data_IF_058195484281
#
_entry.id   IF_058195484281
#
_cell.length_a   1.000
_cell.length_b   1.000
_cell.length_c   1.000
_cell.angle_alpha   90.00
_cell.angle_beta   90.00
_cell.angle_gamma   90.00
#
_symmetry.space_group_name_H-M   'P 1'
#
loop_
_entity.id
_entity.type
_entity.pdbx_description
1 polymer ?
#
# COMPACT_ATOMS: atom_id res chain seq x y z
N UNK A 1 11.19 16.18 -46.41
CA UNK A 1 9.80 15.18 -45.62
C UNK A 1 10.81 14.73 -44.45
N UNK A 2 10.15 15.29 -43.19
CA UNK A 2 11.10 14.90 -42.01
C UNK A 2 10.37 13.07 -41.14
N UNK A 3 10.54 12.14 -41.23
CA UNK A 3 10.09 11.07 -40.75
C UNK A 3 10.14 11.34 -39.11
N UNK A 4 9.01 11.63 -38.64
CA UNK A 4 8.46 11.77 -37.11
C UNK A 4 8.85 9.80 -36.85
N UNK A 5 10.16 9.64 -35.92
CA UNK A 5 10.65 8.29 -35.53
C UNK A 5 9.49 8.05 -34.28
N UNK A 6 9.38 6.54 -34.38
CA UNK A 6 8.12 6.24 -33.26
C UNK A 6 8.91 6.55 -31.70
N UNK A 7 7.68 7.13 -31.46
CA UNK A 7 7.25 7.93 -29.72
C UNK A 7 8.21 7.53 -29.03
N UNK A 8 8.60 8.96 -28.34
CA UNK A 8 9.59 8.41 -26.89
C UNK A 8 8.95 7.47 -25.90
N UNK A 9 9.40 6.56 -25.68
CA UNK A 9 9.36 5.01 -24.98
C UNK A 9 9.27 5.66 -23.24
N UNK A 10 8.17 5.66 -22.70
CA UNK A 10 8.02 6.11 -21.69
C UNK A 10 8.47 4.91 -20.91
N UNK A 11 10.29 6.17 -20.04
CA UNK A 11 10.94 5.06 -19.04
C UNK A 11 10.74 4.42 -17.79
N UNK A 12 9.21 4.86 -17.78
CA UNK A 12 8.89 4.38 -16.33
C UNK A 12 6.94 4.20 -16.35
N UNK A 13 6.46 3.09 -17.10
CA UNK A 13 5.40 2.99 -17.43
C UNK A 13 4.21 2.69 -16.19
N UNK A 14 5.16 1.67 -15.29
CA UNK A 14 4.77 1.04 -14.12
C UNK A 14 4.20 2.12 -12.99
N UNK A 15 5.96 2.71 -12.69
CA UNK A 15 5.63 4.10 -11.79
C UNK A 15 4.84 4.96 -11.86
N UNK A 16 4.36 5.13 -13.64
CA UNK A 16 3.66 6.19 -13.85
C UNK A 16 2.09 6.15 -13.41
N UNK A 17 1.63 4.56 -13.98
CA UNK A 17 0.43 3.72 -13.46
C UNK A 17 0.13 4.17 -12.08
N UNK A 18 1.05 3.67 -11.41
CA UNK A 18 0.64 3.76 -9.29
C UNK A 18 0.81 4.60 -9.39
N UNK A 19 1.45 6.07 -10.06
CA UNK A 19 1.62 7.55 -9.50
C UNK A 19 -0.27 8.22 -9.28
N UNK A 20 -0.40 7.91 -10.46
CA UNK A 20 -1.75 8.63 -11.42
C UNK A 20 -3.10 7.81 -10.23
N UNK A 21 -2.53 6.45 -10.22
CA UNK A 21 -3.90 5.30 -9.61
C UNK A 21 -4.12 5.79 -8.12
N UNK A 22 -3.15 6.44 -7.80
CA UNK A 22 -2.51 6.91 -5.99
C UNK A 22 -4.20 7.18 -5.47
N UNK A 23 -4.97 8.40 -6.31
CA UNK A 23 -5.71 8.70 -5.31
C UNK A 23 -7.17 7.83 -5.06
N UNK A 24 -7.24 6.92 -6.49
CA UNK A 24 -8.59 6.22 -6.47
C UNK A 24 -8.18 4.77 -5.20
N UNK A 25 -6.71 4.18 -5.52
CA UNK A 25 -6.08 3.51 -4.21
C UNK A 25 -6.57 3.82 -2.97
N UNK A 26 -6.64 5.23 -2.91
CA UNK A 26 -6.71 6.39 -1.30
C UNK A 26 -7.50 6.01 -1.14
N UNK A 27 -8.42 6.48 -1.42
CA UNK A 27 -10.39 6.51 -1.74
C UNK A 27 -10.82 4.90 -1.85
N UNK A 28 -10.11 3.71 -2.05
CA UNK A 28 -11.05 2.78 -2.11
C UNK A 28 -10.62 1.81 -1.00
N UNK A 29 -9.29 2.53 -0.27
CA UNK A 29 -8.86 1.80 0.93
C UNK A 29 -9.35 2.73 2.26
N UNK A 30 -10.06 3.64 2.04
CA UNK A 30 -10.55 4.37 2.98
C UNK A 30 -12.04 4.79 2.82
N UNK A 31 -12.75 4.03 1.72
CA UNK A 31 -14.06 4.81 1.56
C UNK A 31 -15.12 3.83 2.50
N UNK A 32 -16.30 4.62 3.30
CA UNK A 32 -16.92 3.64 4.35
C UNK A 32 -17.32 3.02 3.82
N UNK A 33 -17.84 1.93 4.90
CA UNK A 33 -18.78 0.44 4.68
C UNK A 33 -18.05 -0.73 4.68
N UNK A 34 -18.64 -2.10 4.73
CA UNK A 34 -17.97 -3.00 4.65
C UNK A 34 -17.72 -3.89 3.37
N UNK A 35 -18.33 -3.69 2.43
CA UNK A 35 -18.52 -3.74 1.16
C UNK A 35 -17.42 -4.05 0.73
N UNK A 36 -17.44 -5.58 0.38
CA UNK A 36 -16.00 -6.34 -0.36
C UNK A 36 -15.36 -4.83 -1.95
N UNK A 37 -14.28 -5.22 -2.07
CA UNK A 37 -13.59 -4.19 -2.74
C UNK A 37 -14.52 -5.00 -4.40
N UNK A 38 -14.63 -3.67 -5.33
CA UNK A 38 -15.11 -4.28 -6.06
C UNK A 38 -13.83 -4.39 -7.26
N UNK A 39 -13.90 -5.54 -8.56
CA UNK A 39 -12.81 -5.43 -9.31
C UNK A 39 -12.05 -3.71 -9.51
N UNK A 40 -12.60 -3.00 -9.79
CA UNK A 40 -11.75 -1.87 -10.61
C UNK A 40 -10.85 -1.25 -8.77
N UNK A 41 -12.04 -1.40 -7.83
CA UNK A 41 -10.84 -0.65 -7.06
C UNK A 41 -9.83 -1.46 -6.16
N UNK A 42 -10.09 -3.04 -6.33
CA UNK A 42 -8.66 -4.19 -6.15
C UNK A 42 -7.98 -3.69 -6.99
N UNK A 43 -7.98 -3.27 -8.49
CA UNK A 43 -7.39 -3.41 -9.55
C UNK A 43 -6.37 -1.52 -9.00
N UNK A 44 -7.24 -0.97 -8.66
CA UNK A 44 -6.52 0.37 -8.60
C UNK A 44 -5.80 0.41 -7.46
N UNK A 45 -5.85 -0.63 -6.44
CA UNK A 45 -4.80 -0.71 -5.40
C UNK A 45 -3.69 -1.38 -5.90
N UNK A 46 -3.82 -2.34 -6.54
CA UNK A 46 -2.81 -3.06 -7.20
C UNK A 46 -1.92 -2.46 -7.88
N UNK A 47 -2.65 -1.93 -8.73
CA UNK A 47 -1.46 -0.91 -9.60
C UNK A 47 -0.84 0.24 -8.66
N UNK A 48 -1.57 0.94 -8.27
CA UNK A 48 -0.72 1.50 -7.06
C UNK A 48 0.16 1.27 -6.23
N UNK A 49 0.17 0.18 -5.51
CA UNK A 49 1.29 -0.37 -5.11
C UNK A 49 2.06 -1.39 -5.70
N UNK A 50 2.31 -1.00 -6.72
CA UNK A 50 3.59 -1.82 -7.98
C UNK A 50 4.76 -1.19 -7.56
N UNK A 51 4.39 0.12 -7.16
CA UNK A 51 5.57 0.47 -6.88
C UNK A 51 5.83 1.45 -5.19
N UNK A 52 6.76 1.43 -4.92
CA UNK A 52 7.31 1.62 -3.40
C UNK A 52 6.99 3.44 -2.96
N UNK A 53 6.97 4.14 -3.67
CA UNK A 53 6.84 5.66 -3.71
C UNK A 53 4.98 5.97 -3.14
N UNK A 54 4.39 5.19 -3.92
CA UNK A 54 2.70 5.45 -3.65
C UNK A 54 2.49 4.98 -2.34
N UNK A 55 3.24 3.71 -2.18
CA UNK A 55 3.17 2.63 -0.78
C UNK A 55 3.07 3.64 0.69
N UNK A 56 4.65 4.70 0.10
CA UNK A 56 5.24 5.16 1.04
C UNK A 56 4.20 6.72 1.24
N UNK A 57 3.39 7.10 0.43
CA UNK A 57 2.26 8.19 0.63
C UNK A 57 1.11 7.36 1.00
N UNK A 58 0.85 6.27 0.87
CA UNK A 58 -0.40 5.81 1.48
C UNK A 58 -0.37 5.50 2.82
N UNK A 59 0.69 4.93 3.83
CA UNK A 59 1.36 4.73 4.88
C UNK A 59 0.43 5.96 6.07
N UNK A 60 1.20 7.07 5.83
CA UNK A 60 0.36 8.39 6.52
C UNK A 60 -0.99 8.68 6.08
N UNK A 61 -1.01 8.67 4.44
CA UNK A 61 -2.72 8.82 4.68
C UNK A 61 -3.80 8.45 5.24
N UNK A 62 -3.56 6.13 5.23
CA UNK A 62 -4.13 5.71 5.93
C UNK A 62 -3.92 6.06 7.44
N UNK A 63 -2.62 6.17 8.21
CA UNK A 63 -2.28 6.69 9.82
C UNK A 63 -2.76 7.92 10.21
N UNK A 64 -3.63 9.21 8.86
CA UNK A 64 -3.69 10.40 9.30
C UNK A 64 -4.72 10.17 10.11
N UNK A 65 -5.11 11.25 11.69
CA UNK A 65 -6.49 11.73 11.94
C UNK A 65 -7.19 12.08 10.99
N UNK A 66 -8.67 11.89 11.11
CA UNK A 66 -9.94 11.87 10.79
C UNK A 66 -9.81 11.67 9.11
N UNK A 67 -10.27 12.52 7.98
CA UNK A 67 -10.92 12.42 6.51
C UNK A 67 -10.17 12.79 5.91
N UNK A 68 -9.08 12.56 5.47
CA UNK A 68 -7.88 13.53 4.52
C UNK A 68 -8.87 12.91 2.74
N UNK A 69 -9.08 14.40 2.34
CA UNK A 69 -9.45 13.72 1.12
C UNK A 69 -8.52 13.08 0.32
N UNK A 70 -8.90 11.75 -0.59
CA UNK A 70 -7.70 11.21 -1.28
C UNK A 70 -7.48 11.90 -2.13
N UNK A 71 -8.09 12.81 -3.43
CA UNK A 71 -7.72 13.39 -4.28
C UNK A 71 -6.30 14.28 -3.75
N UNK A 72 -6.21 14.67 -2.27
CA UNK A 72 -4.89 15.71 -1.89
C UNK A 72 -3.70 14.82 -1.43
N UNK A 73 -3.71 13.06 -1.95
CA UNK A 73 -2.36 12.61 -1.52
C UNK A 73 -1.36 13.07 -2.96
N UNK A 74 -0.34 13.04 -2.23
CA UNK A 74 0.91 13.18 -3.35
C UNK A 74 2.05 11.96 -3.32
N UNK A 75 1.82 11.76 -4.32
CA UNK A 75 3.77 10.56 -4.44
C UNK A 75 4.65 10.65 -3.70
N UNK A 76 5.02 10.17 -2.93
CA UNK A 76 6.34 10.03 -1.94
C UNK A 76 7.43 10.79 -2.84
N UNK A 77 8.41 11.46 -2.63
CA UNK A 77 9.24 12.06 -3.25
C UNK A 77 10.78 11.43 -2.57
N UNK A 78 10.98 10.31 -2.89
CA UNK A 78 12.58 9.88 -2.24
C UNK A 78 13.84 10.30 -2.07
N UNK A 79 14.28 11.60 -2.81
CA UNK A 79 14.73 13.10 -2.56
C UNK A 79 14.65 14.20 -1.79
N UNK A 80 13.20 14.48 -1.92
CA UNK A 80 12.53 15.37 -1.08
C UNK A 80 12.06 15.40 -0.13
N UNK A 81 11.46 14.15 0.81
CA UNK A 81 10.37 13.86 1.24
C UNK A 81 11.16 13.03 2.18
N UNK A 82 11.02 13.60 3.56
CA UNK A 82 11.36 12.74 4.65
C UNK A 82 10.67 11.85 5.01
N UNK A 83 11.24 10.27 4.87
CA UNK A 83 10.67 8.82 5.61
C UNK A 83 9.80 9.35 6.81
N UNK A 84 8.36 9.07 6.21
CA UNK A 84 7.12 8.42 6.82
C UNK A 84 7.49 8.07 8.38
N UNK A 85 7.24 9.35 9.21
CA UNK A 85 6.86 8.16 10.41
C UNK A 85 6.35 7.19 11.04
N UNK A 86 4.94 7.34 10.60
CA UNK A 86 4.11 6.30 10.42
C UNK A 86 4.58 5.17 10.13
N UNK A 87 5.50 4.85 9.57
CA UNK A 87 6.28 4.11 8.81
C UNK A 87 6.45 2.98 9.73
N UNK A 88 7.42 3.75 10.70
CA UNK A 88 8.03 3.24 12.11
C UNK A 88 7.00 3.05 13.24
N UNK A 89 5.39 3.58 13.48
CA UNK A 89 4.76 3.59 14.30
C UNK A 89 5.05 4.64 14.96
N UNK A 90 5.50 6.15 14.65
CA UNK A 90 5.65 7.21 15.39
C UNK A 90 4.35 8.01 14.90
N UNK A 91 3.95 9.15 16.72
CA UNK A 91 2.92 10.17 15.44
C UNK A 91 2.15 10.23 16.28
N UNK A 92 0.82 10.70 15.95
CA UNK A 92 -0.34 10.84 16.58
C UNK A 92 -1.23 9.26 16.44
N UNK A 93 -1.57 9.36 17.81
CA UNK A 93 -2.28 7.48 17.39
C UNK A 93 -3.71 7.78 16.35
N UNK A 94 -3.38 6.71 15.42
CA UNK A 94 -4.49 6.66 14.61
C UNK A 94 -5.83 6.72 14.49
N UNK A 95 -6.66 6.42 13.73
CA UNK A 95 -7.88 6.11 13.45
C UNK A 95 -7.89 4.47 13.51
N UNK A 96 -8.45 4.02 15.00
CA UNK A 96 -7.95 2.45 14.31
C UNK A 96 -8.86 1.59 13.41
N UNK A 97 -10.03 2.21 13.44
CA UNK A 97 -11.32 1.36 12.17
C UNK A 97 -10.52 1.75 10.95
N UNK A 98 -10.62 3.05 10.79
CA UNK A 98 -9.85 3.65 9.51
C UNK A 98 -8.54 2.18 8.93
N UNK A 99 -7.56 2.35 10.33
CA UNK A 99 -6.28 1.20 9.39
C UNK A 99 -7.11 -0.40 9.57
N UNK A 100 -7.71 -0.90 10.20
CA UNK A 100 -8.48 -2.13 9.93
C UNK A 100 -9.09 -1.93 8.89
N UNK A 101 -10.01 -1.07 8.21
CA UNK A 101 -10.72 -1.28 6.75
C UNK A 101 -9.94 -1.25 5.70
N UNK A 102 -8.52 -0.27 5.68
CA UNK A 102 -7.38 -0.07 4.93
C UNK A 102 -6.66 -1.17 4.57
N UNK A 103 -6.32 -2.19 6.33
CA UNK A 103 -5.82 -3.38 5.67
C UNK A 103 -6.88 -4.60 5.22
N UNK A 104 -8.12 -4.41 5.61
CA UNK A 104 -8.98 -6.01 5.02
C UNK A 104 -8.91 -5.94 3.95
N UNK A 105 -9.19 -4.39 3.46
CA UNK A 105 -9.11 -4.00 1.96
C UNK A 105 -7.81 -4.57 1.28
N UNK A 106 -6.88 -4.02 1.47
CA UNK A 106 -5.11 -4.68 0.66
C UNK A 106 -5.38 -6.00 0.72
N UNK A 107 -5.69 -7.06 1.69
CA UNK A 107 -6.04 -8.74 1.36
C UNK A 107 -7.39 -8.99 0.43
N UNK A 108 -7.92 -8.10 0.52
CA UNK A 108 -9.01 -8.16 -0.30
C UNK A 108 -8.67 -8.00 -2.01
N UNK A 109 -7.95 -7.30 -2.27
CA UNK A 109 -7.00 -6.50 -3.57
C UNK A 109 -6.39 -7.99 -4.10
N UNK A 110 -5.40 -8.42 -3.08
CA UNK A 110 -4.45 -9.54 -3.42
C UNK A 110 -5.37 -10.49 -3.26
N UNK A 111 -6.48 -10.84 -2.75
CA UNK A 111 -7.73 -12.15 -3.28
C UNK A 111 -8.17 -12.40 -4.35
N UNK A 112 -8.59 -11.13 -5.02
CA UNK A 112 -9.18 -10.73 -6.29
C UNK A 112 -8.07 -10.82 -7.68
N UNK A 113 -6.79 -10.10 -7.06
CA UNK A 113 -5.85 -10.63 -8.06
C UNK A 113 -5.69 -12.38 -8.15
N UNK A 114 -5.61 -12.73 -7.15
CA UNK A 114 -5.23 -14.17 -6.86
C UNK A 114 -6.41 -15.06 -8.26
N UNK A 115 -7.31 -14.86 -7.49
CA UNK A 115 -8.69 -15.56 -7.88
C UNK A 115 -8.65 -15.27 -9.91
N UNK A 116 -7.90 -14.19 -9.96
CA UNK A 116 -7.78 -14.10 -11.85
C UNK A 116 -6.37 -14.65 -12.10
N UNK A 117 -6.29 -15.74 -11.24
CA UNK A 117 -5.24 -16.80 -11.72
C UNK A 117 -3.55 -15.93 -12.08
N UNK A 118 -3.98 -15.01 -10.96
CA UNK A 118 -2.24 -13.77 -10.64
C UNK A 118 -1.59 -13.73 -11.71
N UNK A 119 -1.73 -12.93 -12.89
CA UNK A 119 -1.43 -12.43 -13.84
C UNK A 119 0.50 -11.90 -13.48
N UNK A 120 1.02 -12.31 -14.41
CA UNK A 120 2.77 -12.11 -13.80
C UNK A 120 2.97 -10.68 -13.62
N UNK A 121 2.27 -9.40 -14.49
CA UNK A 121 2.82 -8.38 -14.43
C UNK A 121 2.14 -7.75 -13.11
N UNK A 122 1.03 -8.33 -12.63
CA UNK A 122 0.18 -7.67 -11.19
C UNK A 122 0.92 -8.41 -10.01
N UNK A 123 1.72 -9.22 -10.33
CA UNK A 123 2.32 -9.64 -8.65
C UNK A 123 2.81 -8.96 -8.00
N UNK A 124 3.73 -7.69 -8.11
CA UNK A 124 4.48 -6.64 -7.43
C UNK A 124 3.40 -5.80 -6.93
N UNK A 125 2.25 -5.25 -7.73
CA UNK A 125 1.16 -4.64 -7.44
C UNK A 125 0.59 -6.00 -5.80
N UNK A 126 0.54 -6.98 -5.97
CA UNK A 126 -0.30 -7.68 -5.35
C UNK A 126 0.10 -7.94 -4.00
N UNK A 127 1.49 -7.74 -4.26
CA UNK A 127 2.43 -8.11 -2.97
C UNK A 127 2.79 -6.60 -2.12
N UNK A 128 2.47 -5.81 -2.76
CA UNK A 128 2.66 -4.09 -2.47
C UNK A 128 0.85 -3.99 -1.95
N UNK A 129 0.16 -4.32 -2.27
CA UNK A 129 -0.77 -4.42 -1.72
C UNK A 129 -0.93 -5.15 -0.22
N UNK A 130 -0.66 -6.58 -0.49
CA UNK A 130 -0.55 -7.51 0.97
C UNK A 130 0.37 -7.11 2.37
N UNK A 131 1.23 -6.37 1.67
CA UNK A 131 2.38 -5.73 2.32
C UNK A 131 1.94 -4.80 2.87
N UNK A 132 1.48 -3.71 2.58
CA UNK A 132 1.13 -2.35 2.95
C UNK A 132 -0.33 -3.06 3.89
N UNK A 133 -1.49 -4.31 3.84
CA UNK A 133 -2.18 -4.86 4.90
C UNK A 133 -0.83 -5.47 5.87
N UNK A 134 -0.11 -5.73 5.52
CA UNK A 134 0.61 -6.14 6.74
C UNK A 134 1.04 -5.05 7.58
N UNK A 135 1.47 -4.04 7.20
CA UNK A 135 1.81 -2.89 7.99
C UNK A 135 0.49 -2.74 8.51
N UNK A 136 -0.50 -2.48 8.26
CA UNK A 136 -1.98 -1.92 8.92
C UNK A 136 -2.02 -3.22 9.78
N UNK A 137 -1.76 -4.31 10.01
CA UNK A 137 -2.05 -5.08 11.07
C UNK A 137 -1.10 -5.02 11.93
N UNK A 138 0.24 -4.93 11.86
CA UNK A 138 1.44 -4.37 12.59
C UNK A 138 0.99 -3.02 13.05
N UNK A 139 0.72 -2.15 12.67
CA UNK A 139 0.39 -0.65 13.42
C UNK A 139 -0.72 -0.52 14.25
N UNK A 140 -1.43 -1.50 13.83
CA UNK A 140 -2.74 -2.03 15.31
C UNK A 140 -2.79 -3.15 16.07
N UNK A 141 -1.47 -3.72 16.42
CA UNK A 141 -0.42 -4.83 17.16
C UNK A 141 -0.94 -6.13 16.93
N UNK A 142 -1.28 -6.61 16.05
CA UNK A 142 -2.03 -7.57 15.45
C UNK A 142 -0.97 -8.64 14.94
N UNK A 143 0.01 -9.08 15.45
CA UNK A 143 1.05 -9.65 15.28
C UNK A 143 1.63 -10.73 14.32
N UNK A 144 0.61 -11.70 14.55
CA UNK A 144 0.22 -12.92 14.11
C UNK A 144 -0.48 -12.70 11.85
N UNK A 145 -1.53 -11.67 12.17
CA UNK A 145 -2.02 -11.34 11.06
C UNK A 145 -0.88 -10.64 10.45
N UNK A 146 -0.28 -9.50 10.70
CA UNK A 146 1.11 -8.89 9.83
C UNK A 146 2.13 -9.84 9.53
N UNK A 147 2.29 -10.87 10.29
CA UNK A 147 3.36 -11.85 9.76
C UNK A 147 2.94 -12.86 9.07
N UNK A 148 1.45 -12.74 8.83
CA UNK A 148 0.80 -14.02 7.53
C UNK A 148 0.96 -13.27 6.54
N UNK A 149 0.43 -12.13 6.95
CA UNK A 149 -0.01 -11.46 5.60
C UNK A 149 1.89 -10.63 5.12
N UNK A 150 2.78 -10.75 5.69
CA UNK A 150 4.12 -9.83 4.84
C UNK A 150 5.02 -11.75 4.82
N UNK A 151 4.44 -12.86 4.78
CA UNK A 151 5.20 -13.70 4.35
C UNK A 151 4.60 -13.99 3.07
N UNK A 152 3.14 -13.91 2.89
CA UNK A 152 2.22 -14.20 1.41
C UNK A 152 2.91 -13.61 0.60
N UNK A 153 3.19 -11.84 0.94
CA UNK A 153 3.78 -10.75 0.08
C UNK A 153 5.21 -11.31 -0.37
N UNK A 154 6.25 -11.84 0.53
CA UNK A 154 7.28 -12.29 0.26
C UNK A 154 7.15 -13.42 -0.62
N UNK A 155 6.33 -14.50 -0.07
CA UNK A 155 5.81 -15.64 -1.43
C UNK A 155 5.96 -14.97 -2.62
N UNK A 156 4.91 -14.08 -2.99
CA UNK A 156 4.20 -13.17 -3.88
C UNK A 156 5.61 -12.59 -4.63
N UNK A 157 6.05 -11.96 -4.17
CA UNK A 157 7.72 -10.96 -4.39
C UNK A 157 8.31 -11.30 -3.25
N UNK A 158 9.67 -12.19 -3.20
CA UNK A 158 10.47 -11.94 -2.06
C UNK A 158 11.31 -11.11 -1.50
N UNK A 159 11.26 -10.24 -2.94
CA UNK A 159 12.04 -8.87 -2.62
C UNK A 159 11.57 -7.04 -2.47
N UNK A 160 10.12 -7.50 -1.56
CA UNK A 160 9.41 -6.35 -1.19
C UNK A 160 9.53 -5.87 0.00
N UNK A 161 10.01 -4.66 0.03
CA UNK A 161 10.50 -3.43 0.88
C UNK A 161 9.81 -3.71 2.34
N UNK A 162 8.56 -3.36 2.08
CA UNK A 162 7.60 -3.30 3.08
C UNK A 162 7.29 -4.64 3.41
N UNK A 163 6.91 -5.31 3.27
CA UNK A 163 6.67 -6.98 3.61
C UNK A 163 8.51 -7.62 4.84
N UNK A 164 9.35 -7.45 3.86
CA UNK A 164 10.50 -7.30 4.76
C UNK A 164 10.88 -6.18 6.49
N UNK A 165 9.92 -5.37 5.47
CA UNK A 165 10.12 -4.27 6.80
C UNK A 165 9.53 -5.14 7.99
N UNK A 166 8.08 -5.23 7.76
CA UNK A 166 7.21 -5.72 8.65
C UNK A 166 7.45 -6.61 9.12
N UNK A 167 7.82 -8.25 8.55
CA UNK A 167 8.51 -9.39 9.11
C UNK A 167 9.29 -8.65 10.08
N UNK A 168 10.04 -8.28 9.56
CA UNK A 168 11.52 -7.78 10.75
C UNK A 168 11.00 -7.00 12.08
N UNK A 169 10.07 -6.18 11.80
CA UNK A 169 9.59 -5.51 12.88
C UNK A 169 8.97 -6.64 13.70
N UNK A 170 8.20 -7.71 13.51
CA UNK A 170 7.34 -8.66 13.90
C UNK A 170 8.07 -9.42 14.43
N UNK A 171 9.34 -10.10 14.06
CA UNK A 171 10.32 -11.11 14.48
C UNK A 171 11.01 -10.21 15.44
N UNK A 172 11.50 -8.67 15.76
CA UNK A 172 12.30 -8.16 16.60
C UNK A 172 10.75 -7.73 18.00
N UNK A 173 10.12 -8.38 17.66
CA UNK A 173 8.85 -7.61 19.01
C UNK A 173 8.60 -6.33 19.30
N UNK A 174 9.45 -5.42 17.75
CA UNK A 174 8.77 -3.83 18.08
C UNK A 174 7.70 -3.22 17.69
N UNK A 175 6.70 -2.77 18.05
CA UNK A 175 5.30 -2.56 18.36
C UNK A 175 5.94 -1.29 18.01
N UNK A 176 4.51 -0.40 17.37
CA UNK A 176 4.29 0.45 17.10
C UNK A 176 4.22 1.30 18.51
N UNK A 177 4.61 2.84 18.45
CA UNK A 177 4.76 3.64 19.90
C UNK A 177 4.06 4.89 19.12
N UNK A 178 2.75 4.97 18.97
CA UNK A 178 2.00 5.97 18.27
C UNK A 178 1.41 6.48 19.85
N UNK A 179 1.80 8.23 19.73
CA UNK A 179 1.47 9.19 20.75
C UNK A 179 -0.10 9.20 21.23
N UNK A 180 -0.66 8.61 22.73
CA UNK A 180 -1.86 9.09 22.93
C UNK A 180 -2.06 10.40 23.58
N UNK A 181 -2.98 11.02 22.50
CA UNK A 181 -3.55 12.19 23.30
C UNK A 181 -4.41 12.72 24.15
#
# INVERSE_FOLDING_TARGET
MAQSGPGSAVRFPREIAAAVTLPAAAAALVAPGRADLSTAAATAVVTACGALAPRMALVPFIAAQGTPDPRSIRVFDPFADPTPPALHGFGPAPDRARVRLAGDRCADAWRVWRAQDGPFDGSSGAAGALSLGAWCAWALGSWARAETRARYALETRADDPLAGLVLRSVVAGSGPSWERR
#
